data_IF_440959766417
#
_entry.id   IF_440959766417
#
_cell.length_a   1.000
_cell.length_b   1.000
_cell.length_c   1.000
_cell.angle_alpha   90.00
_cell.angle_beta   90.00
_cell.angle_gamma   90.00
#
_symmetry.space_group_name_H-M   'P 1'
#
loop_
_entity.id
_entity.type
_entity.pdbx_description
1 polymer ?
#
# COMPACT_ATOMS: atom_id res chain seq x y z
N UNK A 1 0.54 -27.26 -47.58
CA UNK A 1 0.95 -27.32 -46.10
C UNK A 1 1.17 -26.36 -45.20
N UNK A 2 -0.43 -25.53 -44.92
CA UNK A 2 0.18 -24.39 -44.75
C UNK A 2 0.35 -23.79 -43.65
N UNK A 3 1.27 -22.91 -43.12
CA UNK A 3 2.03 -22.52 -41.91
C UNK A 3 0.53 -22.41 -41.00
N UNK A 4 1.18 -22.05 -39.80
CA UNK A 4 -0.21 -21.89 -39.03
C UNK A 4 1.11 -21.15 -37.90
N UNK A 5 0.75 -19.43 -38.52
CA UNK A 5 1.43 -18.76 -37.25
C UNK A 5 0.67 -18.59 -35.93
N UNK A 6 1.35 -18.28 -34.94
CA UNK A 6 0.66 -18.37 -34.05
C UNK A 6 -0.20 -16.51 -33.22
N UNK A 7 -1.40 -17.08 -33.01
CA UNK A 7 -1.89 -15.86 -32.75
C UNK A 7 -1.47 -14.39 -31.71
N UNK A 8 -0.96 -13.58 -31.98
CA UNK A 8 -0.83 -12.60 -31.32
C UNK A 8 -1.93 -12.42 -30.47
N UNK A 9 -1.59 -13.06 -29.06
CA UNK A 9 -2.26 -12.53 -27.66
C UNK A 9 -2.38 -10.59 -27.15
N UNK A 10 -3.87 -10.68 -28.05
CA UNK A 10 -4.36 -9.70 -27.76
C UNK A 10 -3.92 -8.91 -26.16
N UNK A 11 -2.86 -8.19 -25.93
CA UNK A 11 -2.51 -7.23 -25.29
C UNK A 11 -4.17 -6.59 -24.74
N UNK A 12 -4.83 -6.38 -24.07
CA UNK A 12 -5.81 -5.68 -23.56
C UNK A 12 -5.12 -4.78 -23.08
N UNK A 13 -4.29 -3.70 -23.61
CA UNK A 13 -4.41 -2.25 -22.97
C UNK A 13 -5.53 -2.19 -22.04
N UNK A 14 -5.11 -2.15 -20.44
CA UNK A 14 -5.75 -1.44 -19.74
C UNK A 14 -5.38 0.56 -19.98
N UNK A 15 -6.87 0.54 -21.09
CA UNK A 15 -6.85 2.05 -21.14
C UNK A 15 -6.99 2.40 -19.76
N UNK A 16 -6.04 3.01 -19.40
CA UNK A 16 -5.58 4.04 -18.20
C UNK A 16 -6.77 5.00 -18.43
N UNK A 17 -7.51 4.61 -17.90
CA UNK A 17 -8.53 6.29 -17.33
C UNK A 17 -7.98 6.88 -16.54
N UNK A 18 -8.23 8.02 -17.06
CA UNK A 18 -7.55 9.28 -15.96
C UNK A 18 -8.37 8.88 -14.36
N UNK A 19 -7.61 7.81 -13.55
CA UNK A 19 -8.20 8.08 -12.41
C UNK A 19 -6.65 8.20 -11.30
N UNK A 20 -7.15 9.90 -11.40
CA UNK A 20 -6.52 10.56 -9.82
C UNK A 20 -6.66 9.31 -8.79
N UNK A 21 -5.61 9.53 -8.59
CA UNK A 21 -5.38 8.38 -7.20
C UNK A 21 -4.59 9.23 -6.03
N UNK A 22 -4.92 9.62 -5.12
CA UNK A 22 -4.56 9.99 -3.56
C UNK A 22 -3.86 9.49 -2.60
N UNK A 23 -2.77 8.95 -2.33
CA UNK A 23 -2.74 7.69 -1.53
C UNK A 23 -1.83 8.62 -0.07
N UNK A 24 -2.20 8.00 0.96
CA UNK A 24 -1.77 8.08 2.37
C UNK A 24 -0.75 7.21 2.94
N UNK A 25 0.07 6.58 3.35
CA UNK A 25 1.05 5.78 3.92
C UNK A 25 1.13 6.22 5.62
N UNK A 26 1.11 5.81 6.55
CA UNK A 26 1.17 6.55 7.89
C UNK A 26 1.53 4.92 9.12
N UNK A 27 2.32 5.15 9.69
CA UNK A 27 2.97 4.31 10.77
C UNK A 27 2.11 4.19 11.96
N UNK A 28 1.53 3.53 12.37
CA UNK A 28 1.28 3.26 13.96
C UNK A 28 1.69 2.10 14.51
N UNK A 29 1.11 2.13 16.54
CA UNK A 29 1.21 0.92 17.45
C UNK A 29 0.25 0.45 17.27
N UNK A 30 0.41 -0.98 17.57
CA UNK A 30 -0.72 -2.09 17.65
C UNK A 30 -0.84 -2.44 19.58
N UNK A 31 -1.72 -1.87 19.98
CA UNK A 31 -1.92 -1.71 21.38
C UNK A 31 -2.05 -3.49 21.74
N UNK A 32 -1.96 -4.41 22.77
CA UNK A 32 -2.78 -5.66 22.48
C UNK A 32 -2.59 -5.81 24.45
N UNK A 33 -3.39 -6.48 25.03
CA UNK A 33 -3.13 -6.76 26.31
C UNK A 33 -2.76 -8.46 26.38
N UNK A 34 -1.70 -8.45 27.37
CA UNK A 34 -1.21 -10.06 27.61
C UNK A 34 -1.62 -10.86 28.60
N UNK A 35 -2.07 -11.86 28.57
CA UNK A 35 -2.60 -12.92 29.51
C UNK A 35 -2.11 -12.72 31.15
N UNK A 36 -0.92 -12.38 31.21
CA UNK A 36 -0.54 -11.61 32.94
C UNK A 36 -1.41 -10.18 33.18
N UNK A 37 -2.29 -9.72 31.80
CA UNK A 37 -3.05 -8.44 32.22
C UNK A 37 -2.02 -7.13 31.83
N UNK A 38 -1.03 -7.38 31.65
CA UNK A 38 0.06 -6.08 30.81
C UNK A 38 -0.16 -5.94 29.48
N UNK A 39 -0.08 -4.72 29.46
CA UNK A 39 -0.38 -3.51 27.44
C UNK A 39 1.23 -4.08 27.27
N UNK A 40 1.09 -4.50 25.71
CA UNK A 40 2.25 -4.45 24.83
C UNK A 40 1.90 -3.51 23.30
N UNK A 41 3.59 -3.16 23.25
CA UNK A 41 2.87 -2.23 21.84
C UNK A 41 3.53 -3.40 20.85
N UNK A 42 3.27 -3.09 19.40
CA UNK A 42 3.69 -3.95 18.78
C UNK A 42 4.03 -3.26 17.23
N UNK A 43 4.93 -3.63 16.40
CA UNK A 43 6.14 -4.34 16.68
C UNK A 43 6.78 -4.21 18.06
N UNK A 44 7.50 -5.03 18.46
CA UNK A 44 8.12 -5.10 19.94
C UNK A 44 9.65 -4.96 19.31
N UNK A 45 9.70 -3.65 19.50
CA UNK A 45 11.47 -3.30 19.20
C UNK A 45 12.03 -2.95 20.79
N UNK A 46 13.38 -3.24 21.07
CA UNK A 46 14.37 -3.08 22.12
C UNK A 46 14.90 -2.09 21.93
N UNK A 47 14.44 -1.00 22.84
CA UNK A 47 15.26 0.06 22.83
C UNK A 47 14.31 1.11 22.54
N UNK A 48 15.12 2.26 21.51
CA UNK A 48 14.38 3.31 20.80
C UNK A 48 13.62 2.70 19.75
N UNK A 49 12.44 3.59 18.71
CA UNK A 49 12.33 3.23 17.47
C UNK A 49 12.78 4.50 16.13
N UNK A 50 13.48 3.91 15.84
CA UNK A 50 13.36 4.70 14.26
C UNK A 50 12.07 5.05 13.52
N UNK A 51 11.93 6.42 13.43
CA UNK A 51 10.96 6.91 12.58
C UNK A 51 11.05 6.26 11.51
N UNK A 52 12.20 5.98 10.57
CA UNK A 52 12.81 5.70 8.89
C UNK A 52 12.42 4.10 8.90
N UNK A 53 13.28 3.68 9.95
CA UNK A 53 13.01 1.92 10.07
C UNK A 53 11.43 1.81 10.11
N UNK A 54 11.37 0.97 8.79
CA UNK A 54 9.75 0.10 8.35
C UNK A 54 9.21 -0.87 9.32
N UNK A 55 10.22 -1.54 10.31
CA UNK A 55 10.11 -2.79 10.95
C UNK A 55 9.76 -2.32 12.08
N UNK A 56 10.09 -1.09 12.56
CA UNK A 56 9.92 -0.64 14.43
C UNK A 56 8.35 -0.11 14.24
N UNK A 57 7.67 -0.49 13.09
CA UNK A 57 6.17 -0.01 13.03
C UNK A 57 5.20 -0.63 12.34
N UNK A 58 3.84 -0.64 12.59
CA UNK A 58 2.83 -1.37 11.61
C UNK A 58 2.08 -0.18 10.83
N UNK A 59 2.04 -0.69 9.53
CA UNK A 59 2.16 0.28 8.54
C UNK A 59 0.48 0.36 8.10
N UNK A 60 -0.33 1.03 7.98
CA UNK A 60 -1.29 1.48 7.48
C UNK A 60 -1.30 2.36 5.76
N UNK A 61 -2.32 2.15 4.71
CA UNK A 61 -2.19 3.34 3.24
C UNK A 61 -3.83 2.97 3.26
N UNK A 62 -4.53 4.52 3.00
CA UNK A 62 -5.16 4.46 2.52
C UNK A 62 -5.64 5.47 1.52
N UNK A 63 -5.94 5.21 -0.03
CA UNK A 63 -6.15 5.85 -0.96
C UNK A 63 -7.65 6.42 -1.13
N UNK A 64 -7.95 7.53 -1.89
CA UNK A 64 -8.77 7.91 -3.02
C UNK A 64 -8.72 7.85 -4.25
N UNK A 65 -9.62 7.15 -5.43
CA UNK A 65 -10.17 7.29 -6.57
C UNK A 65 -11.06 8.21 -7.47
N UNK A 66 -11.03 8.62 -8.00
CA UNK A 66 -11.68 9.82 -9.00
C UNK A 66 -12.69 8.87 -10.19
N UNK A 67 -13.73 8.26 -9.72
CA UNK A 67 -14.54 7.30 -10.06
C UNK A 67 -16.01 8.25 -10.88
N UNK A 68 -15.42 8.38 -12.11
CA UNK A 68 -16.79 8.95 -12.70
C UNK A 68 -17.29 10.28 -12.44
N UNK A 69 -16.60 10.94 -11.74
CA UNK A 69 -16.30 12.16 -11.16
C UNK A 69 -16.23 12.12 -9.49
N UNK A 70 -16.69 11.21 -9.19
CA UNK A 70 -16.73 11.05 -7.40
C UNK A 70 -15.83 10.31 -6.88
N UNK A 71 -15.34 11.09 -6.02
CA UNK A 71 -13.85 10.59 -5.13
C UNK A 71 -14.64 9.16 -4.19
N UNK A 72 -14.06 8.28 -4.39
CA UNK A 72 -14.10 7.19 -3.23
C UNK A 72 -12.93 6.78 -2.32
N UNK A 73 -13.17 6.51 -1.38
CA UNK A 73 -11.99 5.65 -0.53
C UNK A 73 -12.11 4.77 -0.23
N UNK A 74 -10.65 4.30 0.12
CA UNK A 74 -10.70 2.83 0.16
C UNK A 74 -9.26 3.14 1.01
N UNK A 75 -9.24 1.63 1.74
CA UNK A 75 -8.34 1.55 2.42
C UNK A 75 -7.73 -0.05 2.75
N UNK A 76 -6.60 -0.65 2.57
CA UNK A 76 -5.62 -1.67 2.38
C UNK A 76 -5.81 -2.38 4.13
N UNK A 77 -6.16 -1.22 5.22
CA UNK A 77 -6.00 -1.84 6.54
C UNK A 77 -4.37 -2.10 6.28
N UNK A 78 -4.02 -3.27 7.72
CA UNK A 78 -2.22 -3.40 7.91
C UNK A 78 -1.46 -4.22 6.60
N UNK A 79 -0.46 -3.61 6.19
CA UNK A 79 0.32 -3.44 5.24
C UNK A 79 1.89 -4.32 5.61
N UNK A 80 2.16 -5.31 5.22
CA UNK A 80 3.69 -5.32 5.80
C UNK A 80 4.79 -4.49 5.40
N UNK A 81 5.81 -4.55 6.45
CA UNK A 81 6.64 -3.74 6.29
C UNK A 81 7.59 -3.67 4.85
N UNK A 82 7.96 -4.85 4.25
CA UNK A 82 8.02 -4.55 3.14
C UNK A 82 8.00 -4.27 1.58
N UNK A 83 5.82 -4.06 1.66
CA UNK A 83 5.26 -2.90 0.80
C UNK A 83 5.36 -1.29 1.22
N UNK A 84 6.06 -1.33 2.50
CA UNK A 84 6.26 0.62 3.03
C UNK A 84 7.55 1.05 1.34
N UNK A 85 8.22 0.21 1.21
CA UNK A 85 9.34 0.88 0.23
C UNK A 85 8.85 1.14 -1.33
N UNK A 86 8.36 0.19 -1.49
CA UNK A 86 7.08 0.25 -2.75
C UNK A 86 6.20 1.46 -3.17
N UNK A 87 5.39 1.14 -1.60
CA UNK A 87 4.37 2.31 -1.56
C UNK A 87 5.24 3.81 -2.10
N UNK A 88 6.36 4.09 -0.69
CA UNK A 88 7.15 5.38 -1.11
C UNK A 88 7.35 5.64 -2.13
N UNK A 89 7.79 4.42 -2.92
CA UNK A 89 8.42 4.66 -4.50
C UNK A 89 7.31 4.95 -5.52
N UNK A 90 5.79 4.57 -5.06
CA UNK A 90 4.76 5.09 -5.88
C UNK A 90 4.40 6.34 -5.66
N UNK A 91 4.60 6.74 -4.31
CA UNK A 91 4.53 8.14 -4.33
C UNK A 91 5.09 9.29 -5.03
N UNK A 92 6.71 8.70 -5.07
CA UNK A 92 7.84 9.46 -5.50
C UNK A 92 7.21 9.68 -7.09
N UNK A 93 6.59 8.55 -7.79
CA UNK A 93 6.74 8.33 -8.97
C UNK A 93 5.24 9.35 -9.55
N UNK A 94 4.38 9.57 -8.38
CA UNK A 94 3.48 10.57 -8.77
C UNK A 94 2.11 9.15 -9.29
N UNK A 95 2.43 8.22 -8.70
CA UNK A 95 1.04 7.80 -8.77
C UNK A 95 0.02 8.12 -7.78
N UNK A 96 0.33 8.28 -6.59
CA UNK A 96 -0.48 8.65 -5.47
C UNK A 96 -0.50 10.32 -5.36
N UNK A 97 -0.38 11.39 -6.52
CA UNK A 97 -0.12 12.48 -6.06
C UNK A 97 -1.22 13.39 -5.41
N UNK A 98 -0.67 14.41 -4.07
CA UNK A 98 -1.85 15.17 -3.48
C UNK A 98 -2.72 16.55 -4.27
#
# INVERSE_FOLDING_TARGET
MSVATPEKSSEKGLKSSDIESVGYLYPYLETKKLQDGSTALYPRVIGERDPNNASHWRWAFNWKEKIKGVWKGRSIGSIPCGAVTIIREMQKGGVYQR
#
